data_IF_987396977418
#
_entry.id   IF_987396977418
#
_cell.length_a   1.000
_cell.length_b   1.000
_cell.length_c   1.000
_cell.angle_alpha   90.00
_cell.angle_beta   90.00
_cell.angle_gamma   90.00
#
_symmetry.space_group_name_H-M   'P 1'
#
loop_
_entity.id
_entity.type
_entity.pdbx_description
1 polymer ?
#
# COMPACT_ATOMS: atom_id res chain seq x y z
N UNK A 1 10.96 -5.76 -16.30
CA UNK A 1 10.20 -7.34 -16.37
C UNK A 1 10.91 -7.14 -17.60
N UNK A 2 10.53 -7.39 -18.83
CA UNK A 2 10.92 -7.93 -20.33
C UNK A 2 12.70 -7.22 -20.82
N UNK A 3 13.40 -8.44 -20.06
CA UNK A 3 14.92 -8.97 -20.23
C UNK A 3 15.21 -9.64 -18.74
N UNK A 4 14.36 -9.08 -17.50
CA UNK A 4 15.09 -9.71 -16.08
C UNK A 4 13.89 -10.62 -15.45
N UNK A 5 12.54 -10.93 -16.06
CA UNK A 5 11.61 -11.74 -15.45
C UNK A 5 11.28 -12.75 -16.13
N UNK A 6 10.77 -13.61 -16.19
CA UNK A 6 10.38 -15.07 -16.84
C UNK A 6 8.54 -14.50 -17.24
N UNK A 7 8.41 -13.47 -16.39
CA UNK A 7 6.57 -13.08 -16.92
C UNK A 7 6.90 -12.55 -17.75
N UNK A 8 5.65 -11.60 -18.55
CA UNK A 8 5.86 -11.28 -19.52
C UNK A 8 4.65 -9.31 -18.29
N UNK A 9 4.76 -8.27 -18.37
CA UNK A 9 3.87 -7.51 -17.61
C UNK A 9 2.83 -7.37 -18.13
N UNK A 10 1.94 -7.46 -19.09
CA UNK A 10 0.64 -8.23 -19.56
C UNK A 10 -0.27 -9.24 -18.61
N UNK A 11 0.90 -10.11 -18.22
CA UNK A 11 0.35 -11.36 -17.51
C UNK A 11 0.27 -10.61 -16.18
N UNK A 12 0.30 -9.34 -15.56
CA UNK A 12 1.29 -8.68 -14.48
C UNK A 12 0.27 -8.04 -13.81
N UNK A 13 -0.15 -7.46 -14.92
CA UNK A 13 -1.07 -5.82 -14.97
C UNK A 13 -2.76 -5.94 -15.26
N UNK A 14 -3.40 -4.66 -15.39
CA UNK A 14 -4.53 -4.50 -15.75
C UNK A 14 -4.28 -3.07 -16.20
N UNK A 15 -4.97 -2.93 -17.35
CA UNK A 15 -4.62 -1.56 -18.41
C UNK A 15 -5.72 -0.77 -18.02
N UNK A 16 -5.87 0.75 -17.66
CA UNK A 16 -6.91 1.68 -17.54
C UNK A 16 -6.49 2.79 -19.11
N UNK A 17 -7.56 2.99 -19.46
CA UNK A 17 -7.32 4.48 -20.52
C UNK A 17 -8.31 5.04 -20.48
N UNK A 18 -8.54 5.73 -19.09
CA UNK A 18 -9.94 6.98 -18.50
C UNK A 18 -8.74 7.33 -17.39
N UNK A 19 -9.34 8.44 -17.05
CA UNK A 19 -8.58 9.05 -15.74
C UNK A 19 -10.43 9.75 -15.60
N UNK A 20 -10.82 9.39 -14.84
CA UNK A 20 -12.34 9.74 -14.14
C UNK A 20 -12.11 10.66 -12.98
N UNK A 21 -13.35 11.87 -12.86
CA UNK A 21 -13.28 12.30 -11.90
C UNK A 21 -14.74 12.60 -11.26
N UNK A 22 -15.33 11.97 -10.69
CA UNK A 22 -16.93 11.88 -9.99
C UNK A 22 -17.48 12.28 -9.49
N UNK A 23 -18.22 13.49 -9.78
CA UNK A 23 -19.16 14.28 -8.80
C UNK A 23 -19.93 13.31 -7.64
N UNK A 24 -20.63 13.78 -6.76
CA UNK A 24 -21.80 13.67 -5.46
C UNK A 24 -22.68 12.94 -6.06
N UNK A 25 -23.28 12.68 -7.47
CA UNK A 25 -24.42 12.40 -8.16
C UNK A 25 -23.87 11.01 -8.90
N UNK A 26 -22.83 10.43 -8.52
CA UNK A 26 -21.99 9.82 -9.85
C UNK A 26 -22.12 10.16 -11.25
N UNK A 27 -22.10 11.61 -11.50
CA UNK A 27 -21.81 12.73 -12.69
C UNK A 27 -20.12 12.90 -13.22
N UNK A 28 -20.26 12.71 -14.31
CA UNK A 28 -18.24 12.33 -14.56
C UNK A 28 -18.22 13.88 -14.58
N UNK A 29 -17.65 14.30 -13.61
CA UNK A 29 -17.07 15.93 -14.12
C UNK A 29 -15.99 16.12 -14.99
N UNK A 30 -15.42 14.94 -14.80
CA UNK A 30 -14.40 15.46 -16.12
C UNK A 30 -14.19 13.99 -16.70
N UNK A 31 -13.14 13.60 -17.61
CA UNK A 31 -12.94 12.54 -18.60
C UNK A 31 -11.50 12.58 -19.60
N UNK A 32 -10.48 12.04 -19.38
CA UNK A 32 -9.36 11.90 -20.16
C UNK A 32 -9.18 10.94 -20.54
N UNK A 33 -8.46 11.04 -21.50
CA UNK A 33 -7.57 9.44 -22.64
C UNK A 33 -6.29 9.22 -21.50
N UNK A 34 -6.10 8.70 -21.29
CA UNK A 34 -4.88 8.35 -20.55
C UNK A 34 -4.62 6.83 -20.70
N UNK A 35 -3.62 6.22 -20.48
CA UNK A 35 -3.09 4.70 -20.54
C UNK A 35 -2.37 4.75 -19.10
N UNK A 36 -2.41 3.92 -18.60
CA UNK A 36 -1.45 2.78 -17.15
C UNK A 36 -1.56 1.89 -16.66
N UNK A 37 -0.81 1.06 -16.46
CA UNK A 37 -1.00 -0.61 -16.31
C UNK A 37 -0.44 0.05 -14.28
N UNK A 38 -1.56 -1.03 -13.65
CA UNK A 38 -1.73 -1.08 -12.63
C UNK A 38 -1.49 -2.59 -12.42
N UNK A 39 -1.21 -2.98 -11.18
CA UNK A 39 -0.67 -4.54 -10.45
C UNK A 39 -0.65 -4.04 -8.81
N UNK A 40 -1.04 -5.27 -8.42
CA UNK A 40 -1.17 -5.66 -6.94
C UNK A 40 0.74 -5.93 -6.55
N UNK A 41 0.89 -5.67 -5.27
CA UNK A 41 2.83 -5.54 -4.69
C UNK A 41 2.61 -7.39 -4.45
N UNK A 42 1.73 -7.90 -4.19
CA UNK A 42 1.87 -9.60 -4.15
C UNK A 42 1.69 -10.24 -5.57
N UNK A 43 1.49 -9.81 -6.49
CA UNK A 43 1.87 -10.15 -7.90
C UNK A 43 2.79 -10.52 -8.44
N UNK A 44 3.60 -8.83 -8.30
CA UNK A 44 4.93 -8.16 -8.55
C UNK A 44 6.52 -9.38 -7.61
N UNK A 45 5.50 -9.02 -6.25
CA UNK A 45 6.16 -9.81 -5.49
C UNK A 45 6.57 -11.65 -5.33
N UNK A 46 5.57 -11.89 -6.05
CA UNK A 46 5.77 -13.60 -6.41
C UNK A 46 6.37 -13.74 -7.44
N UNK A 47 6.07 -12.57 -8.55
CA UNK A 47 6.76 -13.16 -9.49
C UNK A 47 8.62 -12.82 -9.88
N UNK A 48 9.17 -11.78 -9.43
CA UNK A 48 10.62 -11.51 -8.72
C UNK A 48 10.82 -12.88 -8.09
N UNK A 49 10.27 -13.28 -6.57
CA UNK A 49 10.50 -14.34 -6.43
C UNK A 49 10.74 -15.18 -6.79
N UNK A 50 10.07 -15.71 -7.60
CA UNK A 50 9.97 -16.98 -8.12
C UNK A 50 10.97 -16.95 -9.12
N UNK A 51 11.31 -16.16 -9.97
CA UNK A 51 12.82 -15.65 -10.90
C UNK A 51 13.96 -15.54 -10.16
N UNK A 52 14.16 -15.26 -8.67
CA UNK A 52 15.05 -15.32 -7.86
C UNK A 52 15.44 -16.60 -7.30
N UNK A 53 14.39 -17.21 -6.86
CA UNK A 53 14.68 -18.72 -6.09
C UNK A 53 14.50 -18.50 -4.89
N UNK A 54 14.28 -19.90 -4.13
CA UNK A 54 14.65 -19.64 -2.92
C UNK A 54 16.08 -20.07 -2.12
N UNK A 55 16.86 -20.26 -2.89
CA UNK A 55 17.84 -21.23 -2.07
C UNK A 55 18.76 -19.69 -1.39
N UNK A 56 18.66 -19.03 -1.75
CA UNK A 56 19.55 -17.64 -1.25
C UNK A 56 18.25 -16.31 -0.87
N UNK A 57 17.10 -16.46 -0.31
CA UNK A 57 16.45 -15.99 -0.30
C UNK A 57 15.71 -16.49 1.21
N UNK A 58 16.57 -16.26 2.64
CA UNK A 58 16.36 -16.01 4.06
C UNK A 58 15.44 -15.44 4.72
N UNK A 59 14.23 -16.24 4.47
CA UNK A 59 13.30 -15.82 5.36
C UNK A 59 13.27 -15.96 7.07
N UNK A 60 12.80 -15.23 8.06
CA UNK A 60 12.61 -15.45 9.20
C UNK A 60 14.17 -14.94 9.87
N UNK A 61 14.76 -14.42 9.09
CA UNK A 61 16.11 -14.09 9.63
C UNK A 61 16.52 -11.79 9.34
N UNK A 62 15.43 -11.51 10.33
CA UNK A 62 15.23 -10.15 10.37
C UNK A 62 16.84 -9.57 10.83
N UNK A 63 17.44 -8.75 10.09
CA UNK A 63 18.71 -8.05 10.55
C UNK A 63 18.55 -7.07 11.42
N UNK A 64 18.92 -7.63 12.89
CA UNK A 64 19.06 -7.08 14.29
C UNK A 64 19.92 -5.91 14.70
N UNK A 65 21.42 -6.32 14.26
CA UNK A 65 22.46 -5.25 14.08
C UNK A 65 23.52 -5.78 13.01
N UNK A 66 24.23 -4.75 12.52
CA UNK A 66 25.42 -4.26 12.08
C UNK A 66 26.73 -3.90 12.55
N UNK A 67 27.86 -4.13 12.50
CA UNK A 67 29.11 -3.29 12.39
C UNK A 67 29.97 -3.67 11.30
N UNK A 68 30.93 -2.75 11.02
CA UNK A 68 31.61 -2.48 9.96
C UNK A 68 32.75 -2.44 10.66
N UNK A 69 33.94 -2.75 9.52
CA UNK A 69 35.42 -2.26 9.28
C UNK A 69 36.24 -2.15 8.13
N UNK A 70 37.16 -1.76 7.89
CA UNK A 70 37.54 -1.36 6.87
C UNK A 70 37.58 -2.57 5.67
N UNK A 71 36.85 -3.47 5.79
CA UNK A 71 37.80 -4.87 4.70
C UNK A 71 35.77 -5.00 4.73
N UNK A 72 35.29 -5.60 5.68
CA UNK A 72 33.82 -6.14 5.21
C UNK A 72 32.94 -5.26 6.84
N UNK A 73 31.23 -5.92 6.15
CA UNK A 73 30.22 -5.55 6.99
C UNK A 73 29.57 -7.14 7.98
N UNK A 74 29.60 -6.79 9.46
CA UNK A 74 29.03 -8.16 10.19
C UNK A 74 27.58 -8.02 10.18
N UNK A 75 26.66 -8.49 10.12
CA UNK A 75 25.42 -8.88 9.84
C UNK A 75 25.18 -9.74 11.09
N UNK A 76 24.12 -9.12 11.97
CA UNK A 76 23.51 -9.77 13.02
C UNK A 76 22.06 -10.38 12.87
N UNK A 77 21.19 -11.60 12.70
CA UNK A 77 19.81 -11.85 12.75
C UNK A 77 19.37 -11.84 14.44
N UNK A 78 18.00 -12.00 13.87
CA UNK A 78 17.36 -12.60 14.89
C UNK A 78 17.27 -13.87 15.35
N UNK A 79 17.72 -14.94 14.73
CA UNK A 79 18.05 -16.49 15.03
C UNK A 79 19.43 -16.29 15.49
N UNK A 80 20.08 -15.65 15.99
CA UNK A 80 21.52 -15.84 16.07
C UNK A 80 22.73 -15.73 15.24
N UNK A 81 22.04 -16.22 13.83
CA UNK A 81 23.21 -16.25 12.41
C UNK A 81 24.00 -14.76 12.77
N UNK A 82 25.32 -14.92 11.96
CA UNK A 82 26.14 -13.83 11.95
C UNK A 82 26.63 -14.15 10.32
N UNK A 83 26.48 -12.89 9.33
CA UNK A 83 26.91 -13.05 8.23
C UNK A 83 28.37 -11.73 8.20
N UNK A 84 28.90 -12.27 6.89
CA UNK A 84 30.09 -11.59 6.99
C UNK A 84 29.91 -10.82 5.10
N UNK A 85 30.42 -9.67 4.73
CA UNK A 85 29.60 -9.42 3.10
C UNK A 85 30.58 -8.03 2.72
N UNK A 86 30.76 -8.08 1.91
CA UNK A 86 31.98 -6.61 1.19
C UNK A 86 30.68 -5.38 1.34
N UNK A 87 29.90 -5.63 1.12
CA UNK A 87 28.54 -4.67 0.61
C UNK A 87 27.09 -5.37 1.09
N UNK A 88 26.55 -4.37 1.57
CA UNK A 88 24.78 -4.41 2.49
C UNK A 88 24.05 -3.12 1.71
N UNK A 89 23.09 -3.53 1.16
CA UNK A 89 22.05 -3.06 1.05
C UNK A 89 20.54 -3.34 2.07
N UNK A 90 20.72 -2.22 2.21
CA UNK A 90 19.28 -2.07 3.39
C UNK A 90 18.42 -1.74 2.41
N UNK A 91 17.60 -3.33 2.33
CA UNK A 91 16.19 -2.92 1.35
C UNK A 91 15.04 -3.04 2.30
N UNK A 92 14.86 -2.68 3.73
CA UNK A 92 14.38 -3.13 5.00
C UNK A 92 12.81 -1.73 5.16
N UNK A 93 13.08 -1.07 4.23
CA UNK A 93 11.79 -0.41 3.82
C UNK A 93 11.61 0.55 5.19
N UNK A 94 10.30 1.31 5.68
CA UNK A 94 9.57 2.23 6.12
C UNK A 94 10.34 2.10 7.37
N UNK A 95 10.21 1.13 8.56
CA UNK A 95 10.87 0.77 9.70
C UNK A 95 12.24 0.22 9.70
N UNK A 96 13.34 0.85 8.19
CA UNK A 96 14.84 0.07 8.08
C UNK A 96 15.12 0.60 9.53
N UNK A 97 15.88 -0.84 9.45
CA UNK A 97 16.85 -0.81 11.12
C UNK A 97 17.98 -0.58 10.37
N UNK A 98 18.48 -0.59 8.77
CA UNK A 98 19.63 0.05 8.99
C UNK A 98 19.60 1.51 8.22
N UNK A 99 18.85 2.35 7.95
CA UNK A 99 18.48 3.59 8.33
C UNK A 99 18.69 4.35 9.63
N UNK A 100 18.32 3.31 10.61
CA UNK A 100 18.01 4.42 11.83
C UNK A 100 19.45 4.05 13.26
N UNK A 101 20.62 3.08 12.06
CA UNK A 101 21.35 3.08 12.80
C UNK A 101 22.87 3.98 12.23
N UNK A 102 22.57 4.01 10.67
CA UNK A 102 23.48 5.06 9.85
C UNK A 102 22.67 6.36 9.82
N UNK A 103 22.03 6.73 10.19
CA UNK A 103 21.04 7.87 10.75
C UNK A 103 20.40 7.90 11.81
N UNK A 104 21.10 8.15 12.98
CA UNK A 104 19.52 7.85 14.64
C UNK A 104 19.21 9.37 14.86
N UNK A 105 19.30 10.35 14.11
CA UNK A 105 18.36 11.61 14.31
C UNK A 105 17.39 11.75 13.20
N UNK A 106 17.55 10.84 12.34
CA UNK A 106 16.64 10.99 11.39
C UNK A 106 15.14 9.90 11.66
N UNK A 107 14.18 10.63 11.59
CA UNK A 107 13.01 10.13 12.46
C UNK A 107 11.71 10.17 10.88
N UNK A 108 11.23 9.14 10.87
CA UNK A 108 9.67 9.88 9.52
C UNK A 108 8.70 10.71 10.41
N UNK A 109 8.03 11.81 9.47
CA UNK A 109 7.39 12.78 9.86
C UNK A 109 6.29 12.83 9.30
N UNK A 110 5.18 12.66 10.27
CA UNK A 110 4.17 12.30 10.05
C UNK A 110 3.29 13.47 8.87
N UNK A 111 2.78 13.23 7.65
CA UNK A 111 2.17 13.86 6.74
C UNK A 111 0.69 14.70 7.38
N UNK A 112 0.15 14.25 8.45
CA UNK A 112 -0.96 15.09 8.67
C UNK A 112 -2.72 14.20 8.38
N UNK A 113 -2.18 13.15 7.34
CA UNK A 113 -3.55 12.40 7.45
C UNK A 113 -3.08 10.71 7.20
N UNK A 114 -3.72 9.89 6.90
CA UNK A 114 -3.50 8.86 6.48
C UNK A 114 -4.73 8.33 5.20
N UNK A 115 -3.79 7.10 4.95
CA UNK A 115 -4.60 6.02 3.96
C UNK A 115 -5.40 4.91 4.14
N UNK A 116 -6.95 5.09 4.54
CA UNK A 116 -7.47 4.21 4.61
C UNK A 116 -7.83 3.16 3.03
N UNK A 117 -7.77 1.42 3.06
CA UNK A 117 -6.89 1.09 2.04
C UNK A 117 -8.13 -0.42 2.01
N UNK A 118 -8.53 -0.60 0.63
CA UNK A 118 -8.79 -2.00 0.50
C UNK A 118 -9.11 -2.13 -0.88
N UNK A 119 -9.86 -3.76 -0.71
CA UNK A 119 -10.05 -4.28 -2.46
C UNK A 119 -11.27 -4.92 -2.49
N UNK A 120 -12.03 -4.65 -3.13
CA UNK A 120 -13.39 -5.48 -3.39
C UNK A 120 -13.28 -6.27 -4.91
N UNK A 121 -13.75 -7.59 -4.71
CA UNK A 121 -14.16 -8.16 -6.15
C UNK A 121 -14.65 -7.23 -6.84
N UNK A 122 -14.80 -6.86 -8.44
CA UNK A 122 -15.70 -6.67 -9.63
C UNK A 122 -17.10 -6.88 -9.63
N UNK A 123 -17.16 -8.50 -8.96
CA UNK A 123 -18.50 -9.25 -9.17
C UNK A 123 -19.30 -9.00 -7.74
N UNK A 124 -18.58 -7.91 -6.80
CA UNK A 124 -19.42 -8.32 -5.71
C UNK A 124 -20.09 -6.27 -5.12
N UNK A 125 -19.98 -5.56 -6.41
CA UNK A 125 -20.48 -4.49 -6.01
C UNK A 125 -21.74 -4.59 -7.16
N UNK A 126 -21.94 -3.71 -7.19
CA UNK A 126 -23.46 -3.38 -8.08
C UNK A 126 -22.92 -3.22 -10.14
N UNK A 127 -24.14 -3.70 -10.54
CA UNK A 127 -23.14 -3.30 -12.38
C UNK A 127 -23.54 -2.18 -12.48
N UNK A 128 -23.56 -1.02 -12.09
CA UNK A 128 -23.70 0.39 -11.93
C UNK A 128 -22.16 0.69 -11.38
N UNK A 129 -21.92 0.72 -10.40
CA UNK A 129 -20.39 1.35 -10.09
C UNK A 129 -19.70 0.15 -10.48
N UNK A 130 -19.64 -0.69 -11.08
CA UNK A 130 -18.36 -1.66 -11.82
C UNK A 130 -18.66 -1.08 -13.02
N UNK A 131 -19.74 -0.66 -13.69
CA UNK A 131 -19.37 -0.24 -15.24
C UNK A 131 -18.72 1.15 -15.29
N UNK A 132 -18.99 2.33 -14.32
CA UNK A 132 -18.59 3.42 -13.72
C UNK A 132 -17.30 3.61 -13.77
N UNK A 133 -16.88 2.61 -12.94
CA UNK A 133 -15.83 2.40 -12.41
C UNK A 133 -14.47 1.66 -13.55
N UNK A 134 -15.25 0.76 -14.08
CA UNK A 134 -14.47 0.37 -15.17
C UNK A 134 -13.65 1.29 -16.12
N UNK A 135 -12.43 0.36 -16.31
CA UNK A 135 -11.26 0.79 -17.47
C UNK A 135 -10.76 2.36 -16.98
N UNK A 136 -10.93 2.78 -15.92
CA UNK A 136 -10.38 4.03 -15.39
C UNK A 136 -8.92 3.70 -14.04
N UNK A 137 -8.78 4.79 -13.92
CA UNK A 137 -8.16 5.48 -12.46
C UNK A 137 -9.16 6.63 -12.03
N UNK A 138 -10.23 6.64 -11.11
CA UNK A 138 -11.18 7.02 -10.90
C UNK A 138 -10.69 7.61 -9.68
N UNK A 139 -11.11 8.97 -9.47
CA UNK A 139 -11.55 10.14 -8.01
C UNK A 139 -12.13 10.55 -8.14
N UNK A 140 -12.77 10.61 -6.76
CA UNK A 140 -13.19 11.26 -5.94
C UNK A 140 -13.19 11.96 -5.24
N UNK A 141 -13.27 13.53 -4.98
CA UNK A 141 -12.81 15.05 -4.48
C UNK A 141 -14.02 15.22 -3.60
N UNK A 142 -13.80 15.73 -2.59
CA UNK A 142 -14.16 16.19 -1.42
C UNK A 142 -14.00 17.38 -0.57
N UNK A 143 -14.49 18.74 -0.04
CA UNK A 143 -13.69 19.34 0.86
C UNK A 143 -12.65 18.42 1.77
N UNK A 144 -11.28 18.67 1.89
CA UNK A 144 -10.23 18.49 2.65
C UNK A 144 -10.06 16.56 2.83
N UNK A 145 -10.37 15.88 1.56
CA UNK A 145 -9.99 14.31 1.11
C UNK A 145 -10.54 13.78 -0.08
N UNK A 146 -9.77 13.08 -0.25
CA UNK A 146 -10.09 12.77 -1.74
C UNK A 146 -9.83 10.92 -2.07
N UNK A 147 -10.49 9.81 -2.83
CA UNK A 147 -10.50 8.99 -3.13
C UNK A 147 -9.60 8.89 -3.89
N UNK A 148 -8.48 7.75 -4.41
CA UNK A 148 -8.42 7.41 -5.90
C UNK A 148 -8.84 5.63 -6.00
N UNK A 149 -9.44 5.36 -6.99
CA UNK A 149 -9.70 3.98 -7.36
C UNK A 149 -8.90 3.64 -8.25
N UNK A 150 -8.88 2.24 -8.79
CA UNK A 150 -8.12 1.36 -9.80
C UNK A 150 -8.56 0.04 -9.95
N UNK A 151 -8.51 -0.41 -11.05
CA UNK A 151 -8.76 -2.17 -10.80
C UNK A 151 -7.46 -2.81 -11.12
N UNK A 152 -6.89 -3.74 -10.22
CA UNK A 152 -5.51 -4.43 -10.34
C UNK A 152 -6.23 -5.67 -10.43
N UNK A 153 -5.04 -6.92 -10.44
CA UNK A 153 -5.22 -8.33 -10.77
C UNK A 153 -6.13 -8.88 -9.16
N UNK A 154 -7.07 -9.95 -9.90
CA UNK A 154 -7.56 -10.80 -8.99
C UNK A 154 -6.21 -11.16 -7.65
N UNK A 155 -6.64 -11.88 -6.63
CA UNK A 155 -5.89 -12.30 -5.60
C UNK A 155 -4.91 -13.66 -5.73
N UNK A 156 -5.22 -14.63 -6.60
CA UNK A 156 -4.86 -15.52 -7.95
C UNK A 156 -4.05 -14.73 -9.35
N UNK A 157 -4.38 -13.75 -9.84
CA UNK A 157 -3.97 -13.03 -10.55
C UNK A 157 -5.00 -12.72 -11.90
N UNK A 158 -6.18 -12.85 -11.74
CA UNK A 158 -7.23 -13.42 -12.08
C UNK A 158 -7.19 -11.73 -13.44
N UNK A 159 -7.42 -11.12 -14.85
CA UNK A 159 -7.36 -10.02 -15.39
C UNK A 159 -8.84 -9.63 -15.89
N UNK A 160 -9.75 -11.29 -16.06
CA UNK A 160 -10.99 -10.85 -16.60
C UNK A 160 -11.80 -9.76 -15.24
N UNK A 161 -12.84 -9.18 -16.50
CA UNK A 161 -13.59 -8.54 -15.78
C UNK A 161 -14.52 -9.01 -15.39
N UNK A 162 -14.70 -8.43 -13.86
CA UNK A 162 -15.75 -9.09 -12.80
C UNK A 162 -15.02 -10.25 -11.76
N UNK A 163 -14.12 -10.36 -12.00
CA UNK A 163 -12.50 -11.05 -11.19
C UNK A 163 -11.60 -10.52 -10.87
N UNK A 164 -11.05 -9.29 -11.45
CA UNK A 164 -10.59 -8.30 -10.79
C UNK A 164 -10.87 -7.56 -9.49
N UNK A 165 -9.59 -6.83 -9.21
CA UNK A 165 -10.31 -6.33 -7.47
C UNK A 165 -9.96 -5.11 -7.98
N UNK A 166 -11.37 -4.22 -7.88
CA UNK A 166 -11.30 -2.57 -7.01
C UNK A 166 -10.58 -2.81 -6.21
N UNK A 167 -9.18 -1.84 -6.15
CA UNK A 167 -8.30 -1.34 -5.21
C UNK A 167 -8.29 0.46 -5.20
N UNK A 168 -8.55 0.56 -3.73
CA UNK A 168 -8.59 1.83 -3.66
C UNK A 168 -7.98 2.46 -2.71
N UNK A 169 -7.59 3.87 -2.41
CA UNK A 169 -6.94 4.46 -1.46
C UNK A 169 -7.39 6.11 -1.33
N UNK A 170 -8.31 6.17 0.03
CA UNK A 170 -8.88 7.05 0.56
C UNK A 170 -7.94 7.65 1.86
N UNK A 171 -7.28 9.02 1.47
CA UNK A 171 -7.01 10.01 1.90
C UNK A 171 -7.65 11.10 2.68
N UNK A 172 -7.71 10.91 4.33
CA UNK A 172 -8.39 11.55 5.16
C UNK A 172 -7.14 12.56 6.23
N UNK A 173 -7.57 13.61 6.50
CA UNK A 173 -6.83 14.26 7.23
C UNK A 173 -7.07 13.38 9.07
N UNK A 174 -6.14 13.46 10.01
CA UNK A 174 -6.36 13.29 11.20
C UNK A 174 -5.28 13.84 12.04
N UNK A 175 -5.68 14.32 13.19
CA UNK A 175 -4.73 15.11 13.72
C UNK A 175 -3.70 14.50 14.05
N UNK A 176 -2.52 14.77 14.90
CA UNK A 176 -1.37 13.98 15.63
C UNK A 176 -1.62 14.34 16.78
N UNK A 177 -1.45 13.30 17.70
CA UNK A 177 -1.54 12.94 18.99
C UNK A 177 -2.47 12.07 19.26
N UNK A 178 -3.62 12.96 20.21
CA UNK A 178 -4.43 11.63 20.82
C UNK A 178 -5.64 11.24 19.57
N UNK A 179 -5.20 11.71 18.92
CA UNK A 179 -6.72 11.26 17.80
C UNK A 179 -6.02 10.14 16.61
N UNK A 180 -4.77 10.01 16.28
CA UNK A 180 -4.01 9.58 15.59
C UNK A 180 -3.23 8.12 16.81
N UNK A 181 -3.06 8.71 17.76
CA UNK A 181 -2.89 7.25 18.69
C UNK A 181 -3.66 6.41 18.69
N UNK A 182 -5.38 6.95 18.74
CA UNK A 182 -6.50 5.94 18.99
C UNK A 182 -6.79 5.18 17.75
N UNK A 183 -6.58 6.00 16.77
CA UNK A 183 -7.05 5.81 15.39
C UNK A 183 -6.00 4.31 14.95
N UNK A 184 -4.84 4.48 15.73
CA UNK A 184 -3.57 3.31 15.02
C UNK A 184 -2.92 2.73 16.34
N UNK A 185 -3.99 2.55 17.12
CA UNK A 185 -4.29 1.21 17.98
C UNK A 185 -5.19 0.44 17.78
N UNK A 186 -4.40 -0.65 17.59
CA UNK A 186 -5.62 -1.98 17.20
C UNK A 186 -7.12 -2.92 18.19
N UNK A 187 -7.22 -3.60 17.94
CA UNK A 187 -8.65 -4.41 18.10
C UNK A 187 -7.74 -5.05 19.69
N UNK A 188 -6.61 -5.26 19.87
CA UNK A 188 -5.54 -5.85 21.12
C UNK A 188 -5.03 -4.67 22.01
N UNK A 189 -4.93 -3.65 21.67
CA UNK A 189 -4.81 -2.55 22.51
C UNK A 189 -3.24 -1.79 22.15
N UNK A 190 -2.72 -2.81 21.26
CA UNK A 190 -1.57 -2.29 20.80
C UNK A 190 -0.93 -1.19 19.63
N UNK A 191 -0.68 -0.38 19.78
CA UNK A 191 -0.23 1.28 18.88
C UNK A 191 0.63 0.48 17.62
N UNK A 192 -0.13 0.66 16.61
CA UNK A 192 0.53 0.38 14.76
C UNK A 192 1.15 1.70 14.49
N UNK A 193 2.38 1.80 14.41
CA UNK A 193 2.98 3.34 13.99
C UNK A 193 2.99 3.88 12.60
N UNK A 194 2.78 2.41 11.62
CA UNK A 194 2.77 2.80 10.20
C UNK A 194 1.77 2.04 9.74
N UNK A 195 0.79 0.79 9.64
CA UNK A 195 0.30 0.26 9.65
C UNK A 195 -0.61 -0.46 10.60
N UNK A 196 -2.18 -0.11 10.05
CA UNK A 196 -3.11 -1.44 11.21
C UNK A 196 -3.96 -2.43 9.41
N UNK A 197 -3.44 -3.58 10.15
CA UNK A 197 -3.62 -4.41 9.16
C UNK A 197 -5.15 -5.22 8.63
N UNK A 198 -5.28 -5.71 7.59
CA UNK A 198 -6.92 -6.24 7.86
C UNK A 198 -7.38 -6.66 8.88
N UNK A 199 -8.36 -6.81 9.44
CA UNK A 199 -8.80 -7.13 10.66
C UNK A 199 -8.33 -6.79 12.46
N UNK A 200 -7.38 -6.06 11.75
CA UNK A 200 -6.86 -4.89 13.04
C UNK A 200 -7.56 -3.93 13.49
N UNK A 201 -8.32 -2.92 12.75
CA UNK A 201 -9.20 -1.96 12.65
C UNK A 201 -10.17 -1.97 13.33
N UNK A 202 -10.00 -0.89 14.43
CA UNK A 202 -11.40 -0.75 15.67
C UNK A 202 -12.82 -0.67 14.96
N UNK A 203 -13.62 -1.66 15.38
CA UNK A 203 -14.76 -1.74 14.55
C UNK A 203 -15.75 0.02 14.77
N UNK A 204 -15.04 0.52 15.33
CA UNK A 204 -16.06 2.31 15.71
C UNK A 204 -15.41 3.15 14.34
N UNK A 205 -14.29 2.78 13.80
CA UNK A 205 -13.84 3.31 13.22
C UNK A 205 -13.85 3.22 11.80
N UNK A 206 -13.97 1.76 11.75
CA UNK A 206 -14.96 1.20 10.45
C UNK A 206 -16.13 1.57 9.91
N UNK A 207 -17.23 2.06 11.22
CA UNK A 207 -18.08 2.11 11.21
C UNK A 207 -18.31 4.00 10.44
N UNK A 208 -17.67 4.15 11.25
CA UNK A 208 -17.15 5.79 11.19
C UNK A 208 -16.63 6.18 9.47
N UNK A 209 -15.96 5.38 8.80
CA UNK A 209 -15.54 5.13 7.74
C UNK A 209 -16.44 4.93 6.69
N UNK A 210 -17.25 3.81 6.95
CA UNK A 210 -18.22 3.78 6.03
C UNK A 210 -19.91 4.70 6.34
N UNK A 211 -19.99 5.15 6.96
CA UNK A 211 -20.91 6.47 7.20
C UNK A 211 -20.06 7.61 6.47
N UNK A 212 -19.01 8.12 7.11
CA UNK A 212 -18.75 9.27 6.23
C UNK A 212 -18.33 8.91 4.04
N UNK A 213 -17.80 8.07 3.95
CA UNK A 213 -18.11 7.45 2.84
C UNK A 213 -18.91 7.62 2.07
N UNK A 214 -20.69 7.25 2.52
CA UNK A 214 -22.09 7.69 1.98
C UNK A 214 -22.27 8.91 2.05
N UNK A 215 -21.84 9.57 2.92
CA UNK A 215 -21.75 11.40 3.20
C UNK A 215 -21.14 11.63 1.96
N UNK A 216 -19.73 11.89 1.92
CA UNK A 216 -19.08 12.70 1.28
C UNK A 216 -18.51 12.20 -0.42
N UNK A 217 -18.57 10.71 -0.36
CA UNK A 217 -18.40 10.80 -1.78
C UNK A 217 -19.14 10.04 -2.92
N UNK A 218 -18.55 9.71 -4.07
CA UNK A 218 -19.50 9.58 -5.02
C UNK A 218 -20.18 8.57 -4.58
N UNK A 219 -21.39 7.85 -5.30
CA UNK A 219 -22.02 6.77 -4.40
C UNK A 219 -21.55 5.50 -5.58
N UNK A 220 -20.94 5.13 -6.30
CA UNK A 220 -20.35 4.40 -6.89
C UNK A 220 -18.61 3.88 -5.92
N UNK A 221 -18.05 4.93 -5.22
CA UNK A 221 -16.54 4.99 -4.48
C UNK A 221 -17.32 4.47 -3.51
N UNK A 222 -18.40 5.04 -2.63
CA UNK A 222 -18.84 4.62 -1.34
C UNK A 222 -19.00 3.43 -1.46
N UNK A 223 -19.89 2.68 -2.27
CA UNK A 223 -20.23 1.27 -2.38
C UNK A 223 -19.08 0.48 -2.12
N UNK A 224 -17.98 0.99 -3.05
CA UNK A 224 -16.71 -0.21 -3.01
C UNK A 224 -16.40 -0.04 -1.53
N UNK A 225 -16.10 1.37 -0.93
CA UNK A 225 -15.14 1.59 0.36
C UNK A 225 -16.65 0.57 1.78
N UNK A 226 -17.92 0.91 1.29
CA UNK A 226 -18.99 0.14 2.42
C UNK A 226 -18.75 -1.75 2.09
N UNK A 227 -18.55 -2.16 0.74
CA UNK A 227 -18.54 -3.37 0.85
C UNK A 227 -17.04 -3.71 1.12
N UNK A 228 -16.47 -3.19 1.08
CA UNK A 228 -14.75 -3.65 1.80
C UNK A 228 -14.81 -4.70 3.37
N UNK A 229 -14.66 -5.83 3.58
CA UNK A 229 -14.97 -6.52 4.45
C UNK A 229 -13.98 -6.30 5.19
N UNK A 230 -12.28 -6.31 5.08
CA UNK A 230 -11.51 -5.41 6.09
C UNK A 230 -10.88 -4.64 5.60
N UNK A 231 -11.17 -3.72 5.67
CA UNK A 231 -10.58 -2.26 5.51
C UNK A 231 -9.24 -2.33 6.30
N UNK A 232 -8.17 -1.47 5.44
CA UNK A 232 -7.01 -1.19 6.46
C UNK A 232 -6.64 0.12 6.54
N UNK A 233 -5.68 0.49 7.38
CA UNK A 233 -5.09 1.91 7.35
C UNK A 233 -3.68 1.85 7.58
N UNK A 234 -3.00 3.21 7.04
CA UNK A 234 -1.98 3.17 7.07
C UNK A 234 -1.32 4.49 7.19
N UNK A 235 -0.69 5.07 8.18
CA UNK A 235 -0.41 6.57 8.10
C UNK A 235 1.02 6.63 7.13
N UNK A 236 0.38 7.91 6.78
CA UNK A 236 1.44 8.38 5.70
C UNK A 236 2.37 9.47 6.37
N UNK A 237 4.02 9.77 6.17
CA UNK A 237 4.97 9.92 6.43
C UNK A 237 5.84 9.73 6.07
N UNK A 238 6.88 11.09 5.61
CA UNK A 238 7.60 11.50 5.13
C UNK A 238 9.11 11.30 5.97
N UNK A 239 9.88 10.68 4.79
CA UNK A 239 11.65 10.65 5.86
C UNK A 239 12.04 10.99 4.73
N UNK A 240 13.81 11.70 4.96
CA UNK A 240 14.80 11.99 3.78
C UNK A 240 15.97 11.59 4.62
N UNK A 241 16.97 11.03 4.40
CA UNK A 241 18.29 10.63 4.76
C UNK A 241 19.38 11.61 4.39
N UNK A 242 20.89 12.24 4.86
CA UNK A 242 21.82 12.54 4.09
C UNK A 242 22.15 12.52 2.90
N UNK A 243 22.19 10.66 2.83
CA UNK A 243 23.15 10.01 2.36
C UNK A 243 22.27 8.38 1.85
N UNK A 244 22.56 8.01 0.90
CA UNK A 244 22.41 6.83 0.15
C UNK A 244 23.34 5.09 0.76
N UNK A 245 25.04 5.96 1.04
CA UNK A 245 25.90 5.50 1.15
C UNK A 245 26.77 6.08 2.51
N UNK A 246 27.15 5.15 3.39
CA UNK A 246 27.38 5.15 4.37
C UNK A 246 28.84 4.28 4.62
N UNK A 247 30.18 5.11 4.58
CA UNK A 247 31.31 4.13 3.79
C UNK A 247 31.52 3.83 2.45
N UNK A 248 32.06 2.66 2.20
CA UNK A 248 32.51 1.97 1.03
C UNK A 248 31.13 1.68 0.37
#
# INVERSE_FOLDING_TARGET
>A
FDGHSARRIDELSVTSHWLRYLGAADDVLYEGSFEWRSTSWGTVYRALLADFGNERYHLGETCVGFDQDADHVELRFVTGRVERADLVVFADGITSTGRRRLYPDVRPRYSGYVGWRGTVREDRVSDRARALLADSITYSVAPNTHVVMYTIPGMDGELDYGKRLLNYVWYRNVADGAELHELTTDIRGFESPVSLHPGSVQQRYIDEMRAAAAEQLAPAVAEVIICTEQPFLQVVSDTRIPGMVDGR
#
